data_IF_041280584874
#
_entry.id   IF_041280584874
#
_cell.length_a   1.000
_cell.length_b   1.000
_cell.length_c   1.000
_cell.angle_alpha   90.00
_cell.angle_beta   90.00
_cell.angle_gamma   90.00
#
_symmetry.space_group_name_H-M   'P 1'
#
loop_
_entity.id
_entity.type
_entity.pdbx_description
1 polymer ?
#
# COMPACT_ATOMS: atom_id res chain seq x y z
N UNK A 1 19.88 -3.13 3.00
CA UNK A 1 18.83 -3.09 3.19
C UNK A 1 17.92 -3.90 4.66
N UNK A 2 17.29 -3.19 5.50
CA UNK A 2 16.47 -3.46 6.49
C UNK A 2 14.51 -3.82 6.10
N UNK A 3 14.85 -3.37 5.09
CA UNK A 3 13.22 -3.33 4.46
C UNK A 3 12.40 -4.33 3.86
N UNK A 4 11.34 -4.52 4.50
CA UNK A 4 10.25 -5.42 4.06
C UNK A 4 10.24 -5.84 2.33
N UNK A 5 10.35 -7.17 2.41
CA UNK A 5 9.87 -7.48 1.00
C UNK A 5 8.72 -7.56 0.46
N UNK A 6 8.43 -8.01 -0.71
CA UNK A 6 6.97 -7.49 -1.16
C UNK A 6 6.34 -8.74 -0.15
N UNK A 7 6.44 -9.94 -0.01
CA UNK A 7 5.93 -11.35 0.35
C UNK A 7 5.90 -10.33 2.04
N UNK A 8 7.08 -10.26 2.74
CA UNK A 8 6.56 -9.47 3.76
C UNK A 8 6.23 -8.27 4.34
N UNK A 9 5.43 -7.40 3.34
CA UNK A 9 4.50 -6.63 3.28
C UNK A 9 3.26 -7.24 3.21
N UNK A 10 2.71 -7.94 2.33
CA UNK A 10 1.90 -8.55 2.24
C UNK A 10 1.75 -9.29 3.35
N UNK A 11 2.46 -10.09 3.57
CA UNK A 11 2.12 -10.71 5.26
C UNK A 11 2.10 -10.19 6.11
N UNK A 12 2.43 -9.17 6.63
CA UNK A 12 2.22 -7.50 7.79
C UNK A 12 1.07 -7.25 7.43
N UNK A 13 0.23 -7.19 5.85
CA UNK A 13 -1.09 -6.39 6.33
C UNK A 13 -1.90 -7.63 6.26
N UNK A 14 -2.29 -8.96 6.09
CA UNK A 14 -2.92 -10.04 6.81
C UNK A 14 -3.28 -10.40 8.00
N UNK A 15 -2.66 -9.38 9.20
CA UNK A 15 -3.79 -9.23 10.30
C UNK A 15 -4.63 -7.88 10.10
N UNK A 16 -4.81 -7.09 8.97
CA UNK A 16 -6.15 -6.22 8.84
C UNK A 16 -7.15 -6.51 8.19
N UNK A 17 -8.07 -6.43 8.29
CA UNK A 17 -9.35 -6.62 7.43
C UNK A 17 -9.31 -5.33 6.70
N UNK A 18 -9.22 -5.92 4.74
CA UNK A 18 -9.14 -5.11 4.23
C UNK A 18 -10.75 -4.15 3.55
N UNK A 19 -11.92 -4.99 4.14
CA UNK A 19 -12.68 -4.25 4.28
C UNK A 19 -13.13 -2.85 5.24
N UNK A 20 -12.48 -2.60 6.38
CA UNK A 20 -12.55 -1.86 7.56
C UNK A 20 -10.99 -0.74 7.40
N UNK A 21 -10.38 -1.19 6.10
CA UNK A 21 -9.14 -0.17 5.97
C UNK A 21 -9.82 0.58 4.35
N UNK A 22 -9.73 2.36 5.26
CA UNK A 22 -10.44 3.23 4.44
C UNK A 22 -9.90 3.27 3.15
N UNK A 23 -8.43 3.62 3.47
CA UNK A 23 -7.50 4.08 2.40
C UNK A 23 -6.23 3.52 2.91
N UNK A 24 -5.33 2.94 2.22
CA UNK A 24 -3.82 2.93 2.02
C UNK A 24 -3.25 3.48 1.64
N UNK A 25 -2.13 3.63 2.34
CA UNK A 25 -0.62 5.09 1.20
C UNK A 25 0.43 4.12 1.09
N UNK A 26 0.78 4.13 -0.08
CA UNK A 26 2.17 3.85 -0.60
C UNK A 26 2.99 5.15 -0.74
N UNK A 27 4.19 4.96 -0.17
CA UNK A 27 4.94 5.92 0.25
C UNK A 27 6.70 4.98 0.06
N UNK A 28 7.56 5.94 0.04
CA UNK A 28 8.89 5.38 -0.09
C UNK A 28 9.14 4.44 -0.92
N UNK A 29 9.49 4.60 -1.93
CA UNK A 29 10.03 4.00 -3.48
C UNK A 29 9.67 4.12 -4.36
N UNK A 30 10.69 3.66 -5.62
CA UNK A 30 9.90 4.31 -6.53
C UNK A 30 8.81 3.89 -7.39
N UNK A 31 8.40 4.84 -7.98
CA UNK A 31 7.04 4.72 -8.40
C UNK A 31 6.57 3.27 -8.86
N UNK A 32 6.85 3.11 -9.91
CA UNK A 32 7.18 1.64 -10.60
C UNK A 32 6.65 0.54 -9.57
N UNK A 33 7.56 0.60 -8.79
CA UNK A 33 7.28 -0.28 -7.23
C UNK A 33 6.26 0.06 -6.64
N UNK A 34 5.99 1.59 -6.56
CA UNK A 34 4.76 1.55 -5.82
C UNK A 34 3.49 0.76 -6.23
N UNK A 35 3.68 1.40 -7.79
CA UNK A 35 2.28 0.71 -8.44
C UNK A 35 2.13 -0.54 -8.47
N UNK A 36 3.33 -1.51 -8.40
CA UNK A 36 3.56 -2.85 -8.79
C UNK A 36 2.51 -3.53 -7.37
N UNK A 37 3.50 -2.93 -6.42
CA UNK A 37 2.81 -3.04 -4.99
C UNK A 37 1.02 -3.01 -4.53
N UNK A 38 0.70 -1.63 -5.25
CA UNK A 38 -0.72 -1.03 -5.30
C UNK A 38 -1.23 -2.30 -5.96
N UNK A 39 -1.26 -2.98 -7.20
CA UNK A 39 -1.85 -3.99 -7.66
C UNK A 39 -1.99 -5.00 -7.34
N UNK A 40 -1.04 -5.26 -6.24
CA UNK A 40 -0.74 -6.57 -5.38
C UNK A 40 -1.82 -6.48 -4.12
N UNK A 41 -2.07 -5.25 -3.81
CA UNK A 41 -2.60 -5.24 -2.39
C UNK A 41 -4.54 -5.17 -2.69
N UNK A 42 -4.80 -4.45 -4.05
CA UNK A 42 -5.90 -4.61 -4.79
C UNK A 42 -5.66 -5.93 -4.93
N UNK A 43 -5.18 -7.09 -5.29
CA UNK A 43 -5.64 -8.62 -5.61
C UNK A 43 -6.21 -8.88 -4.30
N UNK A 44 -4.96 -8.80 -3.29
CA UNK A 44 -5.81 -8.75 -1.46
C UNK A 44 -7.01 -8.67 -0.74
N UNK A 45 -7.44 -7.36 -1.62
CA UNK A 45 -8.81 -7.24 -1.19
C UNK A 45 -8.96 -5.65 -0.69
N UNK A 46 -7.89 -4.91 -0.90
CA UNK A 46 -8.02 -3.65 -0.86
C UNK A 46 -8.73 -2.54 -1.29
N UNK A 47 -9.47 -1.76 -0.83
CA UNK A 47 -10.37 -0.92 -1.94
C UNK A 47 -9.69 -0.14 -2.85
N UNK A 48 -9.10 1.46 -1.73
CA UNK A 48 -9.03 2.10 -1.70
C UNK A 48 -7.22 2.26 -1.21
N UNK A 49 -6.50 2.34 -2.22
CA UNK A 49 -4.93 2.60 -2.03
C UNK A 49 -4.29 3.69 -3.10
N UNK A 50 -3.81 4.96 -2.69
CA UNK A 50 -3.35 5.74 -2.94
C UNK A 50 -1.40 5.83 -3.41
N UNK A 51 -0.89 5.92 -4.45
CA UNK A 51 -0.23 6.72 -4.19
C UNK A 51 0.58 8.00 -4.58
N UNK A 52 0.96 9.11 -3.20
CA UNK A 52 0.92 10.07 -2.85
C UNK A 52 1.81 10.75 -3.99
N UNK A 53 1.58 12.06 -4.50
CA UNK A 53 2.56 12.90 -4.94
C UNK A 53 3.35 13.70 -3.89
N UNK A 54 4.47 13.60 -4.01
CA UNK A 54 5.28 15.17 -3.02
C UNK A 54 4.53 16.10 -2.84
N UNK A 55 4.07 16.37 -1.41
CA UNK A 55 3.41 17.46 -1.12
C UNK A 55 1.64 17.39 -1.06
N UNK A 56 1.07 16.03 -1.76
CA UNK A 56 -0.10 15.66 -1.63
C UNK A 56 -0.65 15.61 0.04
N UNK A 57 -1.74 16.84 0.14
CA UNK A 57 -2.66 16.37 0.84
C UNK A 57 -3.43 15.62 0.99
N UNK A 58 -4.20 15.10 2.12
CA UNK A 58 -5.38 13.95 2.08
C UNK A 58 -6.27 14.58 3.32
N UNK A 59 -7.61 15.00 3.40
CA UNK A 59 -8.72 15.10 4.40
C UNK A 59 -9.07 13.55 4.66
N UNK A 60 -9.29 13.46 5.92
CA UNK A 60 -9.56 12.11 6.29
C UNK A 60 -10.73 12.07 7.72
#
# INVERSE_FOLDING_TARGET
>A
SAHADRGELVRFLKSQDPDQVQRLFLVHGAEHALHALAERFRQEGFPDIAVPAQGQGFDL
#
